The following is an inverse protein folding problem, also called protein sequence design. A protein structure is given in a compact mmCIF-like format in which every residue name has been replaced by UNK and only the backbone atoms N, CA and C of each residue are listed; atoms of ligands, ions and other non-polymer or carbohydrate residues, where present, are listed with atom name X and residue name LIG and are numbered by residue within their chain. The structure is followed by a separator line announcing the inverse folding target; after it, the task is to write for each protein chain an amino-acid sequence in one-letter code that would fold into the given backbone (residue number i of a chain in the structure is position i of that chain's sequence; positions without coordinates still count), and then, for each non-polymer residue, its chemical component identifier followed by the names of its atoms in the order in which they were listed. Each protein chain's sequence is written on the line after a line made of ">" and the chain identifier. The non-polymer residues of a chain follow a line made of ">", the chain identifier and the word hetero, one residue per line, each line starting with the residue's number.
data_IF_446920196275
#
_entry.id   IF_446920196275
#
_cell.length_a   1.000
_cell.length_b   1.000
_cell.length_c   1.000
_cell.angle_alpha   90.00
_cell.angle_beta   90.00
_cell.angle_gamma   90.00
#
_symmetry.space_group_name_H-M   'P 1'
#
loop_
_entity.id
_entity.type
_entity.pdbx_description
1 polymer ?
#
# COMPACT_ATOMS: atom_id res chain seq x y z
N UNK A 1 7.42 48.81 -16.76
CA UNK A 1 7.01 47.65 -17.42
C UNK A 1 8.20 46.84 -17.13
N UNK A 2 7.67 46.22 -16.10
CA UNK A 2 8.82 45.06 -15.75
C UNK A 2 8.41 43.72 -15.85
N UNK A 3 8.69 43.07 -16.84
CA UNK A 3 7.83 41.95 -17.53
C UNK A 3 9.41 40.59 -17.18
N UNK A 4 9.63 40.32 -15.80
CA UNK A 4 10.69 39.64 -15.51
C UNK A 4 10.43 38.86 -14.22
N UNK A 5 8.88 38.44 -13.98
CA UNK A 5 8.55 37.51 -12.38
C UNK A 5 8.09 37.04 -13.06
N UNK A 6 7.94 36.29 -14.12
CA UNK A 6 7.61 34.54 -14.27
C UNK A 6 8.71 33.78 -13.87
N UNK A 7 8.61 33.59 -12.23
CA UNK A 7 9.08 32.69 -11.81
C UNK A 7 8.80 31.39 -12.44
N UNK A 8 10.24 30.63 -12.66
CA UNK A 8 9.96 29.56 -13.08
C UNK A 8 9.13 28.87 -11.67
N UNK A 9 8.08 28.57 -11.88
CA UNK A 9 7.54 27.04 -10.96
C UNK A 9 8.03 26.29 -11.16
N UNK A 10 9.30 25.73 -10.11
CA UNK A 10 10.04 24.28 -10.65
C UNK A 10 9.10 23.56 -10.36
N UNK A 11 9.54 22.36 -11.39
CA UNK A 11 8.30 21.61 -11.34
C UNK A 11 8.56 20.76 -10.38
N UNK A 12 7.61 20.33 -9.39
CA UNK A 12 7.54 19.18 -8.35
C UNK A 12 7.65 18.02 -9.00
N UNK A 13 8.56 17.05 -8.97
CA UNK A 13 8.60 15.57 -9.61
C UNK A 13 7.84 14.77 -8.70
N UNK A 14 6.88 13.96 -9.13
CA UNK A 14 6.46 12.63 -8.57
C UNK A 14 7.03 11.36 -8.43
N UNK A 15 7.19 10.55 -7.49
CA UNK A 15 7.39 9.40 -7.60
C UNK A 15 6.47 8.41 -7.16
N UNK A 16 5.88 7.54 -7.70
CA UNK A 16 5.53 6.31 -7.30
C UNK A 16 6.47 5.59 -6.54
N UNK A 17 6.10 5.04 -5.81
CA UNK A 17 6.69 3.81 -5.21
C UNK A 17 5.66 2.25 -4.60
N UNK A 18 5.43 1.20 -5.34
CA UNK A 18 5.08 -0.01 -5.26
C UNK A 18 5.85 -0.74 -4.06
N UNK A 19 5.56 -0.81 -2.87
CA UNK A 19 6.70 -1.61 -1.98
C UNK A 19 5.36 -2.70 -0.78
N UNK A 20 6.12 -4.15 -0.96
CA UNK A 20 5.13 -4.75 -0.49
C UNK A 20 5.58 -6.58 -0.74
N UNK A 21 4.99 -7.55 -0.40
CA UNK A 21 4.64 -8.60 -0.81
C UNK A 21 4.42 -9.35 -2.15
N UNK A 22 4.29 -10.42 -2.72
CA UNK A 22 3.48 -10.91 -3.86
C UNK A 22 2.65 -10.08 -4.72
N UNK A 23 1.69 -9.55 -3.54
CA UNK A 23 0.61 -9.03 -4.77
C UNK A 23 1.18 -7.84 -5.70
N UNK A 24 2.45 -6.98 -4.84
CA UNK A 24 3.06 -6.11 -4.99
C UNK A 24 3.64 -6.16 -6.66
N UNK A 25 4.42 -7.57 -6.06
CA UNK A 25 5.46 -8.10 -7.10
C UNK A 25 4.77 -8.48 -8.13
N UNK A 26 4.03 -8.82 -8.13
CA UNK A 26 3.24 -9.99 -9.39
C UNK A 26 2.09 -8.54 -10.32
N UNK A 27 1.69 -7.35 -9.51
CA UNK A 27 0.94 -6.34 -10.28
C UNK A 27 1.23 -5.96 -11.59
N UNK A 28 0.76 -6.26 -12.41
CA UNK A 28 0.46 -6.17 -14.16
C UNK A 28 0.66 -4.42 -14.26
N UNK A 29 1.87 -4.15 -14.94
CA UNK A 29 2.40 -2.83 -15.41
C UNK A 29 1.19 -2.05 -16.12
N UNK A 30 0.32 -2.48 -17.15
CA UNK A 30 -1.01 -1.76 -17.24
C UNK A 30 -2.04 -1.75 -16.08
N UNK A 31 -1.77 -2.05 -15.39
CA UNK A 31 -3.07 -2.23 -13.89
C UNK A 31 -2.71 -1.04 -12.80
N UNK A 32 -1.23 -0.23 -13.21
CA UNK A 32 -0.77 0.80 -12.25
C UNK A 32 -2.01 1.68 -11.95
N UNK A 33 -1.64 2.81 -10.79
CA UNK A 33 -2.35 3.88 -11.12
C UNK A 33 -1.54 4.93 -11.50
N UNK A 34 -1.91 4.72 -12.55
CA UNK A 34 -1.24 5.72 -13.90
C UNK A 34 -1.82 7.36 -14.34
N UNK A 35 -2.54 7.35 -13.67
CA UNK A 35 -3.34 8.87 -14.10
C UNK A 35 -2.88 10.22 -13.68
N UNK A 36 -1.62 9.65 -12.30
CA UNK A 36 -1.21 10.77 -11.63
C UNK A 36 0.42 10.46 -12.31
N UNK A 37 0.84 9.36 -12.35
CA UNK A 37 2.40 9.40 -12.76
C UNK A 37 3.11 8.49 -13.70
N UNK A 38 2.96 8.84 -15.04
CA UNK A 38 2.86 7.85 -15.62
C UNK A 38 4.06 7.48 -16.54
N UNK A 39 5.42 7.88 -15.35
CA UNK A 39 6.80 7.52 -16.19
C UNK A 39 7.96 7.90 -14.76
N UNK A 40 7.16 7.38 -13.76
CA UNK A 40 8.46 7.41 -12.45
C UNK A 40 7.24 6.55 -11.44
N UNK A 41 7.32 5.07 -12.06
CA UNK A 41 6.84 3.75 -10.98
C UNK A 41 8.46 3.23 -10.38
N UNK A 42 8.35 2.78 -9.25
CA UNK A 42 9.13 1.75 -9.08
C UNK A 42 8.16 0.67 -7.95
N UNK A 43 9.08 -0.23 -8.86
CA UNK A 43 8.40 -1.35 -7.62
C UNK A 43 9.73 -2.19 -6.88
N UNK A 44 9.04 -1.97 -5.56
CA UNK A 44 10.04 -2.51 -4.37
C UNK A 44 8.98 -3.57 -3.41
N UNK A 45 8.97 -4.72 -4.45
CA UNK A 45 8.20 -6.13 -3.75
C UNK A 45 8.79 -7.11 -4.14
N UNK A 46 8.48 -7.80 -3.09
CA UNK A 46 10.02 -9.01 -2.82
C UNK A 46 8.44 -10.08 -2.82
N UNK A 47 8.21 -11.22 -3.42
CA UNK A 47 7.29 -12.30 -2.82
C UNK A 47 7.59 -12.85 -1.66
N UNK A 48 6.43 -13.43 -0.50
CA UNK A 48 6.34 -13.99 0.53
C UNK A 48 7.42 -12.86 1.67
N UNK A 49 7.08 -11.69 1.22
CA UNK A 49 7.50 -10.98 2.02
C UNK A 49 6.75 -11.18 3.66
N UNK A 50 7.22 -10.79 4.83
CA UNK A 50 6.22 -10.46 5.53
C UNK A 50 7.15 -8.60 6.28
N UNK A 51 5.93 -7.93 6.88
CA UNK A 51 6.14 -6.58 7.65
C UNK A 51 7.29 -6.26 7.60
N UNK A 52 8.14 -7.78 8.45
CA UNK A 52 9.66 -7.07 8.32
C UNK A 52 10.41 -7.06 7.74
N UNK A 53 10.10 -7.44 6.40
CA UNK A 53 11.32 -7.97 5.24
C UNK A 53 10.71 -6.50 4.53
N UNK A 54 10.00 -6.17 4.30
CA UNK A 54 9.16 -4.65 3.77
C UNK A 54 9.75 -3.83 4.02
N UNK A 55 9.94 -3.90 5.63
CA UNK A 55 10.72 -2.71 6.30
C UNK A 55 12.20 -2.65 5.56
N UNK A 56 12.75 -4.22 5.49
CA UNK A 56 13.98 -3.96 5.38
C UNK A 56 14.60 -3.33 3.98
N UNK A 57 13.62 -4.09 2.66
CA UNK A 57 13.48 -3.34 1.54
C UNK A 57 13.15 -2.15 1.26
N UNK A 58 12.61 -1.32 1.84
CA UNK A 58 12.32 -0.27 2.15
C UNK A 58 13.05 0.52 2.29
N UNK A 59 14.16 0.00 3.34
CA UNK A 59 15.58 0.89 3.92
C UNK A 59 16.18 1.00 2.70
N UNK A 60 16.70 -0.48 2.52
CA UNK A 60 17.41 -0.20 1.50
C UNK A 60 17.53 0.21 -0.49
N UNK A 61 15.75 0.31 -0.39
CA UNK A 61 15.81 1.65 -1.47
C UNK A 61 16.02 2.48 -1.42
N UNK A 62 15.40 3.31 -0.08
CA UNK A 62 15.91 4.77 0.77
C UNK A 62 17.08 5.24 0.15
N UNK A 63 18.22 4.16 1.13
CA UNK A 63 19.28 3.84 0.94
C UNK A 63 20.21 4.59 -0.48
N UNK A 64 19.82 3.76 -1.49
CA UNK A 64 20.10 3.63 -2.88
C UNK A 64 19.93 5.38 -3.55
N UNK A 65 18.24 5.00 -3.16
CA UNK A 65 17.47 6.24 -4.03
C UNK A 65 18.15 7.69 -3.28
N UNK A 66 18.22 7.81 -2.04
CA UNK A 66 18.74 9.27 -1.23
C UNK A 66 20.11 9.61 -1.56
N UNK A 67 21.08 8.14 -2.28
CA UNK A 67 22.49 8.30 -2.98
C UNK A 67 22.31 8.91 -4.66
N UNK A 68 20.99 8.80 -5.18
CA UNK A 68 20.72 9.41 -6.56
C UNK A 68 20.25 10.68 -6.25
N UNK A 69 19.06 10.77 -5.56
CA UNK A 69 18.62 11.78 -5.25
C UNK A 69 19.31 13.26 -4.90
N UNK A 70 20.32 13.24 -4.51
CA UNK A 70 21.50 14.17 -3.65
C UNK A 70 22.54 15.02 -5.14
N UNK A 71 22.24 14.21 -6.10
CA UNK A 71 22.41 14.33 -7.92
C UNK A 71 21.74 15.28 -8.39
N UNK A 72 19.90 15.80 -7.95
CA UNK A 72 19.14 15.90 -8.73
C UNK A 72 18.63 17.27 -8.31
N UNK A 73 18.60 18.61 -8.62
CA UNK A 73 17.79 19.43 -8.14
C UNK A 73 16.22 19.79 -8.20
N UNK A 74 16.14 19.64 -7.20
CA UNK A 74 14.75 20.18 -7.04
C UNK A 74 13.64 19.55 -6.26
N UNK A 75 12.45 19.65 -5.29
CA UNK A 75 11.38 18.93 -4.60
C UNK A 75 10.94 17.81 -5.44
N UNK A 76 10.64 16.78 -4.51
CA UNK A 76 10.58 15.41 -5.33
C UNK A 76 9.37 14.77 -4.13
N UNK A 77 8.19 14.22 -4.34
CA UNK A 77 7.08 14.09 -3.49
C UNK A 77 6.77 12.69 -3.47
N UNK A 78 7.05 11.80 -2.97
CA UNK A 78 7.24 10.56 -3.16
C UNK A 78 6.02 9.72 -2.80
N UNK A 79 5.13 8.84 -3.44
CA UNK A 79 3.65 8.61 -3.14
C UNK A 79 3.79 7.45 -2.72
N UNK A 80 3.81 6.58 -1.40
CA UNK A 80 4.04 4.58 -1.46
C UNK A 80 2.73 4.04 -1.21
N UNK A 81 2.80 3.32 -2.00
CA UNK A 81 1.54 2.32 -2.29
C UNK A 81 2.06 0.82 -1.46
N UNK A 82 1.68 0.90 -0.07
CA UNK A 82 2.21 -0.35 0.61
C UNK A 82 0.96 -1.21 0.88
N UNK A 83 1.66 -2.87 0.35
CA UNK A 83 1.00 -4.29 1.27
C UNK A 83 1.33 -5.30 1.85
N UNK A 84 1.31 -5.42 2.63
CA UNK A 84 1.18 -7.08 3.68
C UNK A 84 1.02 -7.10 4.64
N UNK A 85 1.13 -8.10 5.36
CA UNK A 85 0.94 -8.52 6.82
C UNK A 85 0.16 -10.41 6.55
N UNK A 86 -0.37 -10.49 5.15
CA UNK A 86 -1.25 -11.81 4.97
C UNK A 86 -0.27 -12.96 5.32
N UNK A 87 1.10 -12.70 4.75
CA UNK A 87 2.25 -13.77 5.07
C UNK A 87 2.42 -14.05 6.78
N UNK A 88 2.08 -12.95 7.35
CA UNK A 88 2.81 -12.72 8.53
C UNK A 88 1.53 -13.59 9.25
N UNK A 89 0.26 -13.63 9.20
CA UNK A 89 -0.57 -14.57 9.81
C UNK A 89 -0.33 -15.89 9.29
N UNK A 90 -0.05 -16.12 7.62
CA UNK A 90 0.25 -17.14 7.14
C UNK A 90 1.30 -17.98 7.34
N UNK A 91 2.36 -17.57 8.15
CA UNK A 91 3.85 -17.96 9.02
C UNK A 91 3.52 -17.87 10.51
N UNK A 92 2.14 -17.80 10.89
CA UNK A 92 1.69 -18.26 12.08
C UNK A 92 2.34 -17.18 13.18
N UNK A 93 2.45 -15.96 12.39
CA UNK A 93 3.15 -14.78 13.56
C UNK A 93 1.80 -13.78 14.01
N UNK A 94 2.37 -13.68 15.72
CA UNK A 94 0.63 -13.08 16.43
C UNK A 94 0.86 -11.63 15.69
N UNK A 95 -0.89 -11.24 15.99
CA UNK A 95 -1.52 -10.16 15.78
C UNK A 95 -0.20 -9.18 16.47
N UNK A 96 -0.12 -9.25 17.51
CA UNK A 96 0.82 -8.50 18.56
C UNK A 96 2.52 -7.86 17.77
N UNK A 97 2.84 -9.24 17.21
CA UNK A 97 4.30 -9.19 16.66
C UNK A 97 4.27 -8.22 15.58
N UNK A 98 3.35 -8.89 14.61
CA UNK A 98 2.61 -8.16 13.10
C UNK A 98 2.54 -6.87 12.93
N UNK A 99 1.78 -6.04 14.41
CA UNK A 99 1.96 -4.67 14.65
C UNK A 99 2.68 -4.23 14.62
N UNK A 100 3.83 -4.96 15.56
CA UNK A 100 5.57 -4.03 16.09
C UNK A 100 6.06 -4.03 14.67
N UNK A 101 5.66 -4.48 13.54
CA UNK A 101 6.66 -4.43 12.81
C UNK A 101 5.76 -3.72 11.49
N UNK A 102 4.32 -3.51 12.02
CA UNK A 102 3.83 -2.52 10.95
C UNK A 102 4.08 -0.73 11.21
N UNK A 103 4.40 -1.31 12.67
CA UNK A 103 4.51 0.70 13.49
C UNK A 103 6.28 0.57 12.95
N UNK A 104 7.15 -0.05 12.88
CA UNK A 104 8.25 0.11 12.37
C UNK A 104 8.21 0.44 10.97
N UNK A 105 7.52 -0.09 10.63
CA UNK A 105 7.58 0.41 8.79
C UNK A 105 7.02 1.74 8.29
N UNK A 106 5.87 2.04 8.94
CA UNK A 106 5.05 3.38 9.19
C UNK A 106 6.70 4.40 10.00
N UNK A 107 7.03 3.88 10.53
CA UNK A 107 7.82 4.89 11.65
C UNK A 107 9.75 5.09 10.29
N UNK A 108 9.77 4.54 9.66
CA UNK A 108 10.62 4.25 8.73
C UNK A 108 9.97 5.12 7.29
N UNK A 109 9.21 5.19 7.13
CA UNK A 109 8.43 5.25 5.73
C UNK A 109 8.52 7.24 6.30
N UNK A 110 7.38 7.41 7.23
CA UNK A 110 7.09 8.95 7.77
C UNK A 110 7.93 9.71 8.16
N UNK A 111 8.60 8.89 9.74
CA UNK A 111 8.68 9.77 10.79
C UNK A 111 10.60 9.73 10.66
N UNK A 112 11.01 8.94 10.51
CA UNK A 112 12.47 9.02 9.97
C UNK A 112 13.18 10.12 8.66
N UNK A 113 11.96 10.63 8.27
CA UNK A 113 11.79 11.50 6.50
C UNK A 113 12.14 12.99 7.17
N UNK A 114 13.36 13.35 6.99
CA UNK A 114 13.99 14.87 7.31
C UNK A 114 14.12 15.71 6.23
N UNK A 115 13.55 15.30 4.81
CA UNK A 115 13.95 15.58 3.32
C UNK A 115 12.93 16.70 2.97
N UNK A 116 13.18 17.67 2.54
CA UNK A 116 12.61 18.82 2.10
C UNK A 116 10.89 18.51 0.92
N UNK A 117 10.88 17.27 0.67
CA UNK A 117 10.14 16.56 0.01
C UNK A 117 9.10 16.31 0.31
N UNK A 118 7.36 15.99 -0.03
CA UNK A 118 6.69 15.22 0.72
C UNK A 118 6.77 13.87 0.61
N UNK A 119 6.08 13.06 1.63
CA UNK A 119 5.69 11.43 1.36
C UNK A 119 4.59 11.29 1.92
N UNK A 120 4.11 10.76 1.14
CA UNK A 120 2.57 10.40 1.40
C UNK A 120 2.70 8.44 1.53
N UNK A 121 1.89 7.77 2.42
CA UNK A 121 1.45 6.19 2.21
C UNK A 121 -0.04 6.10 1.89
N UNK A 122 -0.37 5.30 1.01
CA UNK A 122 -1.66 4.49 0.87
C UNK A 122 -1.14 3.11 1.26
N UNK A 123 -1.66 2.73 2.75
CA UNK A 123 -1.53 1.06 2.90
C UNK A 123 -2.97 0.50 2.80
N UNK A 124 -2.62 -0.88 1.63
CA UNK A 124 -3.30 -1.49 1.29
C UNK A 124 -3.62 -2.75 2.51
N UNK A 125 -4.80 -2.83 2.91
CA UNK A 125 -4.62 -4.02 4.23
C UNK A 125 -5.31 -5.07 3.74
N UNK A 126 -5.47 -6.30 4.47
CA UNK A 126 -5.50 -7.16 4.16
C UNK A 126 -6.62 -7.83 3.21
N UNK A 127 -6.83 -8.78 2.49
CA UNK A 127 -8.20 -9.08 2.00
C UNK A 127 -8.83 -10.04 2.04
N UNK A 128 -9.89 -10.70 2.04
CA UNK A 128 -10.35 -12.01 2.29
C UNK A 128 -10.13 -12.99 1.30
N UNK A 129 -9.37 -13.61 1.33
CA UNK A 129 -9.04 -14.99 0.38
C UNK A 129 -9.58 -16.34 0.17
N UNK A 130 -9.86 -16.68 -1.34
CA UNK A 130 -11.11 -18.19 -1.54
C UNK A 130 -10.92 -18.93 -0.37
N UNK A 131 -9.93 -19.49 0.56
CA UNK A 131 -9.24 -20.44 0.94
C UNK A 131 -9.72 -20.46 2.78
N UNK A 132 -9.65 -19.46 3.08
CA UNK A 132 -10.53 -18.11 4.12
C UNK A 132 -11.70 -18.74 4.58
N UNK A 133 -12.55 -18.95 3.66
CA UNK A 133 -14.19 -19.50 3.73
C UNK A 133 -14.11 -20.83 4.54
N UNK A 134 -12.68 -21.59 4.95
CA UNK A 134 -13.20 -22.87 5.49
C UNK A 134 -12.44 -22.50 6.56
N UNK A 135 -11.34 -21.19 6.92
CA UNK A 135 -10.40 -21.49 8.13
C UNK A 135 -11.25 -19.80 8.70
N UNK A 136 -11.74 -20.10 9.44
CA UNK A 136 -12.70 -19.29 10.54
C UNK A 136 -11.66 -18.74 11.34
N UNK A 137 -10.23 -19.34 11.91
CA UNK A 137 -9.55 -18.14 12.59
C UNK A 137 -8.26 -18.10 12.26
N UNK A 138 -8.00 -18.32 10.81
CA UNK A 138 -7.24 -17.28 9.85
C UNK A 138 -8.18 -16.09 9.89
N UNK A 139 -9.13 -16.24 9.30
CA UNK A 139 -10.47 -15.07 9.10
C UNK A 139 -10.57 -14.04 10.11
N UNK A 140 -10.84 -14.46 11.16
CA UNK A 140 -10.35 -13.50 12.44
C UNK A 140 -9.37 -12.70 12.84
N UNK A 141 -8.59 -13.29 12.38
CA UNK A 141 -6.99 -13.00 12.53
C UNK A 141 -6.54 -11.82 11.58
N UNK A 142 -7.03 -11.88 10.18
CA UNK A 142 -7.02 -10.68 9.58
C UNK A 142 -7.97 -9.84 9.60
N UNK A 143 -9.47 -10.36 10.34
CA UNK A 143 -10.61 -8.89 10.53
C UNK A 143 -9.57 -8.12 12.07
N UNK A 144 -9.08 -8.82 12.44
CA UNK A 144 -8.37 -8.04 13.78
C UNK A 144 -6.90 -7.33 13.22
N UNK A 145 -6.24 -7.59 12.22
CA UNK A 145 -4.78 -7.05 11.65
C UNK A 145 -5.41 -5.87 11.28
N UNK A 146 -6.06 -6.32 9.98
CA UNK A 146 -7.01 -4.95 9.53
C UNK A 146 -7.81 -3.85 10.32
N UNK A 147 -8.04 -3.90 11.26
CA UNK A 147 -8.90 -2.90 12.17
C UNK A 147 -7.97 -2.50 13.24
N UNK A 148 -6.48 -3.04 13.37
CA UNK A 148 -5.66 -2.32 14.48
C UNK A 148 -5.03 -1.64 13.57
N UNK A 149 -4.96 -2.40 12.46
CA UNK A 149 -3.47 -1.83 11.05
C UNK A 149 -4.38 0.23 11.37
N UNK A 150 -5.97 0.18 10.98
CA UNK A 150 -6.52 1.11 10.49
C UNK A 150 -6.66 1.96 11.70
N UNK A 151 -6.91 1.59 13.29
CA UNK A 151 -6.68 2.27 14.11
C UNK A 151 -5.51 2.94 14.63
N UNK A 152 -4.14 2.32 13.86
CA UNK A 152 -3.09 2.61 14.57
C UNK A 152 -2.41 3.45 13.19
N UNK A 153 -3.04 3.85 12.00
CA UNK A 153 -3.00 4.59 11.36
C UNK A 153 -3.53 6.03 11.82
N UNK A 154 -5.09 5.85 11.83
CA UNK A 154 -5.76 7.27 12.55
C UNK A 154 -5.19 7.46 13.62
N UNK A 155 -4.75 6.99 14.62
CA UNK A 155 -3.84 7.53 15.36
C UNK A 155 -2.67 7.78 15.59
N UNK A 156 -1.84 7.55 14.20
CA UNK A 156 -0.73 7.94 14.05
C UNK A 156 -0.03 9.68 14.08
N UNK A 157 0.73 10.22 14.37
CA UNK A 157 0.74 11.93 14.61
C UNK A 157 0.85 12.70 13.47
N UNK A 158 1.36 11.69 12.63
CA UNK A 158 1.15 11.84 10.94
C UNK A 158 0.08 11.43 10.32
N UNK A 159 -0.73 11.07 10.75
CA UNK A 159 -1.85 10.54 9.80
C UNK A 159 -2.64 11.39 8.74
N UNK A 160 -2.40 12.71 8.77
CA UNK A 160 -2.66 13.14 7.40
C UNK A 160 -1.35 13.37 6.08
N UNK A 161 -0.57 12.38 6.23
CA UNK A 161 0.32 11.64 5.45
C UNK A 161 0.00 10.04 5.76
N UNK A 162 -0.65 9.80 6.14
CA UNK A 162 -1.09 7.39 5.83
C UNK A 162 -2.71 7.60 5.58
N UNK A 163 -2.65 7.41 4.48
CA UNK A 163 -3.96 6.36 4.12
C UNK A 163 -3.80 5.13 4.45
N UNK A 164 -4.91 4.97 4.77
CA UNK A 164 -5.36 2.96 5.38
C UNK A 164 -6.42 2.47 4.21
N UNK A 165 -6.24 1.46 3.27
CA UNK A 165 -7.43 0.95 2.78
C UNK A 165 -7.73 -0.20 3.14
N UNK A 166 -8.92 -0.27 3.82
CA UNK A 166 -9.66 -1.90 4.17
C UNK A 166 -9.46 -2.64 3.30
N UNK A 167 -9.44 -3.46 2.70
CA UNK A 167 -9.55 -4.48 1.41
C UNK A 167 -10.19 -5.79 1.78
N UNK A 168 -10.53 -5.29 3.24
CA UNK A 168 -10.38 -6.61 3.86
C UNK A 168 -11.87 -7.64 2.68
N UNK A 169 -12.90 -7.28 2.45
CA UNK A 169 -14.24 -7.33 2.14
C UNK A 169 -13.97 -6.97 0.65
N UNK A 170 -12.67 -6.18 -0.15
CA UNK A 170 -12.82 -5.74 -0.91
C UNK A 170 -13.63 -6.01 -2.75
N UNK A 171 -12.92 -7.41 -2.25
CA UNK A 171 -13.27 -8.65 -3.20
C UNK A 171 -13.99 -9.61 -2.67
N UNK A 172 -15.01 -9.40 -1.75
CA UNK A 172 -16.33 -10.32 -2.15
C UNK A 172 -17.37 -9.74 -2.51
N UNK A 173 -17.90 -10.77 -3.08
CA UNK A 173 -19.08 -10.27 -4.13
C UNK A 173 -20.10 -9.50 -3.92
N UNK A 174 -20.51 -9.22 -2.88
CA UNK A 174 -21.35 -8.47 -1.81
C UNK A 174 -21.09 -6.95 -1.72
N UNK A 175 -19.39 -6.59 -1.73
CA UNK A 175 -19.25 -5.57 -1.13
C UNK A 175 -17.67 -5.41 -2.44
N UNK A 176 -18.16 -5.62 -3.77
CA UNK A 176 -17.28 -5.87 -4.80
C UNK A 176 -16.58 -3.91 -4.74
N UNK A 177 -15.56 -3.75 -4.75
CA UNK A 177 -14.98 -2.67 -4.77
C UNK A 177 -15.58 -1.32 -3.71
N UNK A 178 -15.59 -1.81 -2.77
CA UNK A 178 -16.53 -1.30 -1.22
C UNK A 178 -15.50 -1.24 -0.60
N UNK A 179 -14.01 -0.41 -0.12
CA UNK A 179 -13.36 -0.62 1.00
C UNK A 179 -14.05 -0.36 2.41
N UNK A 180 -13.44 -1.51 3.17
CA UNK A 180 -14.14 -1.00 4.68
C UNK A 180 -15.53 -1.61 4.61
N UNK A 181 -16.37 -2.41 3.99
CA UNK A 181 -18.02 -2.49 3.56
C UNK A 181 -17.48 -4.07 4.88
N UNK A 182 -18.83 -3.78 5.86
CA UNK A 182 -18.75 -4.41 6.72
C UNK A 182 -20.18 -5.65 7.06
N UNK A 183 -19.67 -6.40 6.72
CA UNK A 183 -20.54 -8.23 6.37
C UNK A 183 -20.63 -8.91 7.89
N UNK A 184 -20.30 -8.28 9.04
CA UNK A 184 -19.92 -9.32 10.52
C UNK A 184 -19.60 -10.54 10.09
N UNK A 185 -18.29 -10.92 8.99
CA UNK A 185 -17.84 -11.79 8.96
C UNK A 185 -18.44 -12.59 8.32
N UNK A 186 -19.59 -12.46 7.31
CA UNK A 186 -20.18 -13.03 6.33
C UNK A 186 -19.28 -12.77 4.74
N UNK A 187 -18.79 -11.79 4.57
CA UNK A 187 -18.71 -11.81 3.01
C UNK A 187 -18.16 -12.82 2.65
N UNK A 188 -18.06 -13.20 1.57
CA UNK A 188 -17.41 -14.21 0.66
C UNK A 188 -16.53 -14.17 -0.54
N UNK A 189 -15.62 -14.36 -0.41
CA UNK A 189 -14.50 -14.07 -1.11
C UNK A 189 -15.15 -14.26 -2.93
N UNK A 190 -14.85 -13.92 -3.40
CA UNK A 190 -15.66 -13.62 -5.02
C UNK A 190 -14.08 -14.14 -6.18
N UNK A 191 -13.81 -15.57 -6.09
CA UNK A 191 -12.83 -16.30 -6.80
C UNK A 191 -12.43 -15.30 -8.44
N UNK A 192 -13.69 -14.98 -9.35
CA UNK A 192 -13.35 -13.76 -9.88
C UNK A 192 -12.20 -12.95 -9.79
N UNK A 193 -11.98 -12.47 -8.57
CA UNK A 193 -11.09 -11.50 -8.54
C UNK A 193 -9.55 -12.07 -8.20
N UNK A 194 -9.46 -13.40 -7.78
CA UNK A 194 -8.44 -14.12 -8.17
C UNK A 194 -8.02 -14.80 -9.28
N UNK A 195 -6.18 -14.97 -8.87
CA UNK A 195 -5.63 -15.85 -9.69
C UNK A 195 -5.70 -17.80 -9.17
N UNK A 196 -5.50 -18.64 -10.19
CA UNK A 196 -5.95 -19.84 -10.11
C UNK A 196 -5.79 -20.15 -8.76
N UNK A 197 -4.59 -19.83 -8.14
CA UNK A 197 -4.25 -20.14 -6.66
C UNK A 197 -5.09 -19.92 -5.41
N UNK A 198 -5.84 -19.18 -5.99
CA UNK A 198 -6.75 -18.05 -4.79
C UNK A 198 -6.22 -17.71 -3.62
N UNK A 199 -4.93 -17.40 -3.92
CA UNK A 199 -4.52 -16.46 -3.21
C UNK A 199 -3.96 -15.06 -3.64
N UNK A 200 -2.95 -14.66 -4.94
CA UNK A 200 -3.10 -13.70 -5.76
C UNK A 200 -3.97 -13.06 -6.56
N UNK A 201 -4.48 -12.02 -6.60
CA UNK A 201 -4.94 -10.82 -7.29
C UNK A 201 -4.83 -11.51 -9.06
N UNK A 202 -5.92 -11.66 -9.43
CA UNK A 202 -5.86 -11.74 -11.04
C UNK A 202 -6.29 -9.83 -11.56
N UNK A 203 -6.24 -9.91 -13.20
CA UNK A 203 -6.29 -8.68 -13.82
C UNK A 203 -7.85 -7.92 -13.41
N UNK A 204 -8.54 -8.37 -12.84
CA UNK A 204 -9.96 -8.20 -12.52
C UNK A 204 -9.82 -7.49 -10.87
N UNK A 205 -9.41 -8.36 -10.20
CA UNK A 205 -8.86 -7.97 -8.63
C UNK A 205 -8.02 -6.93 -9.08
N UNK A 206 -6.69 -6.43 -9.53
CA UNK A 206 -6.15 -5.48 -9.69
C UNK A 206 -6.86 -3.94 -10.12
N UNK A 207 -7.59 -3.97 -11.16
CA UNK A 207 -8.44 -2.94 -11.29
C UNK A 207 -9.40 -2.41 -10.33
N UNK A 208 -9.65 -3.47 -9.14
CA UNK A 208 -10.32 -2.56 -8.20
C UNK A 208 -9.58 -1.90 -7.09
N UNK A 209 -7.97 -2.24 -7.21
CA UNK A 209 -7.00 -1.43 -6.66
C UNK A 209 -6.81 -0.32 -7.10
N UNK A 210 -7.04 -0.07 -8.69
CA UNK A 210 -6.33 0.47 -9.55
C UNK A 210 -7.53 1.92 -9.21
N UNK A 211 -8.63 1.34 -9.75
CA UNK A 211 -9.80 2.24 -9.36
C UNK A 211 -9.53 2.95 -8.20
N UNK A 212 -9.71 1.94 -6.65
CA UNK A 212 -9.82 2.93 -5.67
C UNK A 212 -8.67 3.88 -5.38
N UNK A 213 -7.31 3.29 -5.84
CA UNK A 213 -5.95 3.83 -5.64
C UNK A 213 -6.38 5.46 -6.86
N UNK A 214 -6.07 5.74 -7.94
CA UNK A 214 -6.93 6.35 -8.88
C UNK A 214 -7.55 7.43 -8.20
N UNK A 215 -9.28 6.96 -7.59
CA UNK A 215 -9.55 8.09 -6.59
C UNK A 215 -9.06 8.56 -5.50
N UNK A 216 -8.51 7.75 -4.59
CA UNK A 216 -7.31 8.46 -3.56
C UNK A 216 -6.29 9.27 -4.23
N UNK A 217 -5.83 9.28 -4.86
CA UNK A 217 -4.45 10.15 -5.90
C UNK A 217 -5.06 11.07 -6.24
N UNK A 218 -6.54 11.46 -6.88
CA UNK A 218 -6.90 12.37 -7.23
C UNK A 218 -7.39 13.46 -5.92
N UNK A 219 -7.30 13.28 -5.20
CA UNK A 219 -7.65 13.63 -3.51
C UNK A 219 -6.56 14.13 -2.94
N UNK A 220 -5.12 14.00 -3.85
CA UNK A 220 -3.83 14.40 -2.53
C UNK A 220 -2.70 15.68 -3.47
#
# INVERSE_FOLDING_TARGET
>A
MNDSARGEQQRRRHLLVLLGDSDIERWPAHLYPFYVFPRNVEIVGRGGAQLRDVTEIYKNWALESAAIADNCVGELDIFIIACAGENDIGSGKSIEATMEDFSLLLAGIISEYNGEGRRKIIFLGPKFEPWLIRDHSSRKQYATLSKRMRRHCEKHVRCADITFVDCLTMFCGETKGVPGAALGGRAIPDKNYFAEDGLHLNDEGYNLWKEELNRLLHQL
#
